data_IF_859868564726
#
_entry.id   IF_859868564726
#
_cell.length_a   1.000
_cell.length_b   1.000
_cell.length_c   1.000
_cell.angle_alpha   90.00
_cell.angle_beta   90.00
_cell.angle_gamma   90.00
#
_symmetry.space_group_name_H-M   'P 1'
#
loop_
_entity.id
_entity.type
_entity.pdbx_description
1 polymer ?
#
# COMPACT_ATOMS: atom_id res chain seq x y z
N UNK A 1 23.77 -21.64 38.57
CA UNK A 1 24.51 -20.88 37.31
C UNK A 1 23.97 -21.59 36.16
N UNK A 2 22.97 -20.32 35.60
CA UNK A 2 22.15 -20.52 33.83
C UNK A 2 23.57 -20.32 33.05
N UNK A 3 23.67 -21.82 32.40
CA UNK A 3 24.37 -21.88 30.98
C UNK A 3 24.03 -20.37 29.75
N UNK A 4 24.86 -19.30 30.04
CA UNK A 4 25.21 -18.59 28.82
C UNK A 4 24.91 -19.16 27.42
N UNK A 5 24.53 -18.54 26.37
CA UNK A 5 24.15 -19.11 25.01
C UNK A 5 25.18 -18.43 24.43
N UNK A 6 25.82 -19.15 23.95
CA UNK A 6 27.41 -18.74 23.23
C UNK A 6 27.06 -18.31 21.87
N UNK A 7 27.18 -17.35 21.23
CA UNK A 7 26.97 -17.09 19.76
C UNK A 7 27.84 -17.70 19.32
N UNK A 8 27.83 -19.14 18.38
CA UNK A 8 28.30 -19.25 17.26
C UNK A 8 28.80 -18.71 16.23
N UNK A 9 30.22 -17.86 16.35
CA UNK A 9 30.48 -17.13 15.29
C UNK A 9 31.26 -18.02 13.81
N UNK A 10 31.00 -19.11 13.68
CA UNK A 10 31.76 -20.46 12.99
C UNK A 10 31.35 -20.65 11.89
N UNK A 11 30.08 -20.10 10.75
CA UNK A 11 29.56 -20.27 9.79
C UNK A 11 29.84 -19.02 9.08
N UNK A 12 30.99 -18.59 8.64
CA UNK A 12 31.35 -17.57 7.94
C UNK A 12 31.11 -17.92 6.57
N UNK A 13 30.14 -18.79 6.08
CA UNK A 13 29.56 -19.29 4.84
C UNK A 13 28.22 -19.40 4.49
N UNK A 14 27.30 -19.30 5.14
CA UNK A 14 25.83 -19.13 4.87
C UNK A 14 24.53 -19.36 6.11
N UNK A 15 24.59 -18.08 6.14
CA UNK A 15 23.44 -17.82 6.94
C UNK A 15 22.97 -16.66 6.75
N UNK A 16 21.71 -16.69 5.90
CA UNK A 16 20.80 -15.31 5.54
C UNK A 16 19.80 -15.64 6.31
N UNK A 17 19.92 -14.69 7.16
CA UNK A 17 19.69 -14.58 8.17
C UNK A 17 17.94 -15.14 8.13
N UNK A 18 17.27 -15.59 9.17
CA UNK A 18 15.43 -16.05 8.55
C UNK A 18 15.05 -15.21 8.09
N UNK A 19 14.70 -13.34 8.41
CA UNK A 19 14.14 -12.30 8.39
C UNK A 19 14.88 -11.60 6.96
N UNK A 20 16.01 -11.91 6.45
CA UNK A 20 16.77 -11.55 5.30
C UNK A 20 15.86 -12.24 4.23
N UNK A 21 15.70 -13.82 4.06
CA UNK A 21 15.02 -14.26 3.73
C UNK A 21 13.01 -14.09 3.49
N UNK A 22 12.64 -13.89 4.34
CA UNK A 22 11.40 -13.38 4.37
C UNK A 22 11.43 -11.62 4.07
N UNK A 23 12.57 -10.76 3.49
CA UNK A 23 12.13 -9.44 3.04
C UNK A 23 12.51 -10.00 1.69
N UNK A 24 13.05 -10.48 1.35
CA UNK A 24 13.27 -10.88 -0.16
C UNK A 24 12.36 -11.60 -0.67
N UNK A 25 11.75 -12.62 -0.07
CA UNK A 25 10.32 -12.77 -0.53
C UNK A 25 9.25 -12.03 -0.88
N UNK A 26 9.39 -10.91 0.47
CA UNK A 26 8.19 -10.18 0.30
C UNK A 26 8.23 -8.89 -0.44
N UNK A 27 9.46 -8.08 -0.95
CA UNK A 27 9.90 -7.77 -2.22
C UNK A 27 9.83 -8.46 -3.30
N UNK A 28 9.93 -9.92 -3.51
CA UNK A 28 9.43 -10.24 -4.79
C UNK A 28 8.14 -10.60 -4.88
N UNK A 29 7.01 -11.13 -3.76
CA UNK A 29 5.93 -11.02 -4.12
C UNK A 29 4.97 -9.80 -4.22
N UNK A 30 5.57 -8.87 -3.91
CA UNK A 30 5.22 -7.25 -4.17
C UNK A 30 5.84 -6.87 -5.42
N UNK A 31 6.70 -6.74 -5.81
CA UNK A 31 6.58 -6.75 -7.17
C UNK A 31 6.11 -7.70 -8.18
N UNK A 32 5.72 -9.07 -7.87
CA UNK A 32 4.61 -9.94 -8.69
C UNK A 32 3.63 -9.36 -8.52
N UNK A 33 2.90 -8.42 -7.49
CA UNK A 33 1.45 -8.02 -6.84
C UNK A 33 1.51 -7.00 -7.88
N UNK A 34 2.40 -5.99 -8.70
CA UNK A 34 2.10 -5.20 -9.26
C UNK A 34 1.79 -5.58 -11.13
N UNK A 35 1.88 -6.94 -11.31
CA UNK A 35 1.14 -7.08 -13.05
C UNK A 35 -0.21 -7.14 -12.84
N UNK A 36 -0.94 -8.00 -11.76
CA UNK A 36 -2.54 -8.10 -11.69
C UNK A 36 -2.71 -6.57 -11.43
N UNK A 37 -2.16 -5.72 -10.91
CA UNK A 37 -2.64 -4.24 -10.44
C UNK A 37 -2.35 -3.64 -11.90
N UNK A 38 -1.48 -4.08 -12.28
CA UNK A 38 -1.53 -3.55 -14.03
C UNK A 38 -2.65 -3.88 -15.14
N UNK A 39 -2.46 -4.91 -14.60
CA UNK A 39 -3.84 -5.62 -15.49
C UNK A 39 -4.93 -5.64 -15.47
N UNK A 40 -5.38 -5.16 -13.63
CA UNK A 40 -7.08 -4.17 -13.30
C UNK A 40 -7.09 -3.09 -13.82
N UNK A 41 -5.75 -2.47 -13.93
CA UNK A 41 -6.09 -1.20 -14.48
C UNK A 41 -6.55 -0.71 -15.61
N UNK A 42 -6.05 -1.47 -16.31
CA UNK A 42 -5.78 -1.74 -17.69
C UNK A 42 -7.09 -2.05 -18.21
N UNK A 43 -7.91 -2.94 -17.47
CA UNK A 43 -8.90 -3.91 -17.62
C UNK A 43 -10.41 -2.77 -17.36
N UNK A 44 -9.84 -2.32 -16.27
CA UNK A 44 -10.67 -1.06 -15.52
C UNK A 44 -10.82 0.31 -17.02
N UNK A 45 -9.88 0.53 -17.47
CA UNK A 45 -9.65 1.46 -18.64
C UNK A 45 -10.15 1.11 -19.28
N UNK A 46 -9.98 0.41 -20.50
CA UNK A 46 -10.92 -0.72 -21.66
C UNK A 46 -11.80 -1.08 -21.48
N UNK A 47 -12.76 -1.23 -20.49
CA UNK A 47 -13.74 -1.38 -20.26
C UNK A 47 -14.97 0.01 -20.16
N UNK A 48 -14.13 0.53 -19.67
CA UNK A 48 -14.73 2.10 -18.62
C UNK A 48 -15.61 1.99 -17.94
N UNK A 49 -15.61 0.76 -16.89
CA UNK A 49 -16.74 0.34 -15.94
C UNK A 49 -16.24 0.84 -14.60
N UNK A 50 -17.13 1.58 -14.29
CA UNK A 50 -16.79 1.80 -12.68
C UNK A 50 -17.89 1.60 -11.50
N UNK A 51 -17.38 0.88 -10.66
CA UNK A 51 -18.16 0.06 -9.52
C UNK A 51 -19.60 1.21 -9.35
N UNK A 52 -19.73 2.37 -9.94
CA UNK A 52 -20.81 3.16 -9.44
C UNK A 52 -21.88 3.13 -10.90
N UNK A 53 -21.00 2.79 -12.32
CA UNK A 53 -21.76 2.99 -13.52
C UNK A 53 -22.81 1.32 -13.19
N UNK A 54 -22.10 -0.01 -12.28
CA UNK A 54 -22.73 -1.07 -12.18
C UNK A 54 -23.99 -1.11 -11.16
N UNK A 55 -23.81 -0.24 -9.84
CA UNK A 55 -24.57 0.06 -9.04
C UNK A 55 -25.54 1.02 -9.09
N UNK A 56 -24.91 2.04 -9.72
CA UNK A 56 -26.32 3.21 -9.77
C UNK A 56 -26.22 3.85 -8.40
N UNK A 57 -25.57 3.82 -7.51
CA UNK A 57 -25.38 4.19 -6.27
C UNK A 57 -24.01 4.26 -5.95
N UNK A 58 -23.60 5.33 -5.45
CA UNK A 58 -22.32 5.43 -4.76
C UNK A 58 -22.38 5.36 -3.59
N UNK A 59 -23.39 4.61 -2.78
CA UNK A 59 -23.47 4.00 -1.36
C UNK A 59 -22.79 2.42 -1.51
N UNK A 60 -23.62 1.71 -2.59
CA UNK A 60 -23.00 0.45 -2.76
C UNK A 60 -21.82 0.22 -3.17
N UNK A 61 -21.31 1.09 -4.04
CA UNK A 61 -20.53 1.26 -4.45
C UNK A 61 -19.22 1.04 -3.55
N UNK A 62 -19.50 1.74 -2.92
CA UNK A 62 -17.76 1.54 -1.34
C UNK A 62 -18.32 0.59 -0.69
N UNK A 63 -19.96 0.48 -0.34
CA UNK A 63 -19.91 -1.14 0.59
C UNK A 63 -19.74 -1.88 -0.13
N UNK A 64 -19.39 -2.46 -1.72
CA UNK A 64 -19.03 -3.56 -2.20
C UNK A 64 -17.34 -3.39 -2.23
N UNK A 65 -16.84 -1.74 -2.51
CA UNK A 65 -14.92 -1.92 -2.38
C UNK A 65 -14.83 -2.06 -1.07
N UNK A 66 -15.22 -1.92 0.26
CA UNK A 66 -14.73 -2.13 1.65
C UNK A 66 -14.89 -3.96 2.09
N UNK A 67 -16.61 -4.32 1.70
CA UNK A 67 -16.83 -6.01 1.18
C UNK A 67 -15.50 -6.80 0.70
N UNK A 68 -15.33 -6.21 -0.93
CA UNK A 68 -14.22 -6.75 -1.32
C UNK A 68 -12.62 -6.80 -0.82
N UNK A 69 -12.16 -5.70 -0.29
CA UNK A 69 -10.96 -5.03 0.35
C UNK A 69 -10.61 -5.74 1.66
N UNK A 70 -11.47 -5.62 2.29
CA UNK A 70 -11.58 -6.12 4.03
C UNK A 70 -12.02 -7.46 4.15
N UNK A 71 -12.88 -8.14 3.02
CA UNK A 71 -12.80 -9.72 3.02
C UNK A 71 -11.74 -10.45 2.92
N UNK A 72 -11.39 -9.95 0.83
CA UNK A 72 -9.93 -10.80 0.94
C UNK A 72 -8.72 -10.66 1.52
N UNK A 73 -8.59 -9.11 2.29
CA UNK A 73 -7.55 -8.40 3.42
C UNK A 73 -7.27 -9.90 4.34
N UNK A 74 -8.63 -10.11 5.12
CA UNK A 74 -9.24 -11.19 6.01
C UNK A 74 -8.99 -12.84 5.42
N UNK A 75 -9.05 -13.20 4.53
CA UNK A 75 -8.79 -14.60 3.59
C UNK A 75 -7.74 -14.49 3.46
N UNK A 76 -6.20 -13.39 2.65
CA UNK A 76 -5.00 -13.55 3.15
C UNK A 76 -4.74 -13.71 4.42
N UNK A 77 -4.56 -13.17 5.48
CA UNK A 77 -4.12 -12.96 6.74
C UNK A 77 -4.28 -14.55 7.22
N UNK A 78 -5.72 -14.95 7.11
CA UNK A 78 -5.69 -16.45 7.48
C UNK A 78 -5.07 -17.13 6.76
N UNK A 79 -4.53 -16.94 5.77
CA UNK A 79 -3.75 -18.14 4.77
C UNK A 79 -2.56 -17.44 4.61
N UNK A 80 -2.12 -16.54 5.17
CA UNK A 80 -0.63 -16.48 5.36
C UNK A 80 0.63 -16.92 5.33
N UNK A 81 0.48 -18.50 5.57
CA UNK A 81 1.33 -19.23 5.17
C UNK A 81 0.90 -20.20 4.04
N UNK A 82 0.56 -20.18 3.18
CA UNK A 82 0.00 -20.99 2.41
C UNK A 82 -0.35 -20.11 0.62
N UNK A 83 0.54 -20.90 -0.37
CA UNK A 83 0.29 -20.25 -1.63
C UNK A 83 -1.14 -19.87 -1.94
N UNK A 84 -2.20 -20.51 -1.23
CA UNK A 84 -3.62 -19.46 -1.34
C UNK A 84 -3.55 -18.12 -0.94
N UNK A 85 -2.60 -18.04 0.39
CA UNK A 85 -2.70 -16.42 0.45
C UNK A 85 -2.13 -15.88 -0.66
N UNK A 86 -0.87 -16.12 -1.34
CA UNK A 86 -0.29 -15.46 -2.61
C UNK A 86 -1.29 -15.20 -3.71
N UNK A 87 -2.04 -16.06 -4.03
CA UNK A 87 -3.20 -16.14 -5.12
C UNK A 87 -3.85 -15.28 -4.65
N UNK A 88 -4.87 -15.40 -3.53
CA UNK A 88 -5.55 -14.10 -3.15
C UNK A 88 -5.04 -12.62 -2.89
N UNK A 89 -3.41 -12.65 -2.62
CA UNK A 89 -3.18 -11.16 -2.64
C UNK A 89 -2.96 -10.88 -4.31
N UNK A 90 -2.83 -11.55 -5.48
CA UNK A 90 -2.99 -10.92 -6.39
C UNK A 90 -4.35 -10.75 -6.70
N UNK A 91 -4.86 -11.46 -6.21
CA UNK A 91 -6.64 -11.34 -6.51
C UNK A 91 -7.64 -9.63 -5.95
N UNK A 92 -6.66 -9.41 -4.87
CA UNK A 92 -6.86 -7.93 -4.31
C UNK A 92 -5.66 -7.07 -5.14
N UNK A 93 -4.81 -6.96 -5.57
CA UNK A 93 -3.98 -6.70 -6.22
C UNK A 93 -4.45 -5.80 -7.34
N UNK A 94 -5.22 -7.11 -8.08
CA UNK A 94 -5.85 -6.73 -9.50
C UNK A 94 -7.17 -6.22 -9.41
N UNK A 95 -7.89 -6.38 -8.14
CA UNK A 95 -9.20 -5.55 -7.53
C UNK A 95 -8.83 -4.04 -7.38
N UNK A 96 -7.76 -3.62 -6.41
CA UNK A 96 -6.96 -2.67 -6.28
C UNK A 96 -6.84 -1.82 -7.51
N UNK A 97 -6.30 -2.32 -8.57
CA UNK A 97 -5.71 -2.15 -9.76
C UNK A 97 -7.12 -1.66 -10.65
N UNK A 98 -8.25 -2.49 -10.56
CA UNK A 98 -9.35 -2.35 -11.27
C UNK A 98 -10.17 -0.51 -10.83
N UNK A 99 -9.85 -0.34 -9.11
CA UNK A 99 -10.30 0.46 -8.93
C UNK A 99 -9.71 2.08 -8.77
N UNK A 100 -8.45 1.76 -9.47
CA UNK A 100 -7.86 3.08 -10.59
C UNK A 100 -8.41 3.36 -11.62
N UNK A 101 -9.15 2.58 -12.12
CA UNK A 101 -9.84 2.89 -13.28
C UNK A 101 -10.40 4.51 -13.95
N UNK A 102 -11.41 5.04 -12.61
CA UNK A 102 -11.83 5.97 -12.61
C UNK A 102 -11.00 7.58 -12.72
N UNK A 103 -9.98 7.22 -11.75
CA UNK A 103 -8.64 8.31 -11.53
C UNK A 103 -7.62 8.12 -12.71
N UNK A 104 -7.33 7.11 -13.08
CA UNK A 104 -6.63 6.77 -14.34
C UNK A 104 -7.55 7.60 -15.92
N UNK A 105 -8.28 7.06 -15.84
CA UNK A 105 -9.64 7.55 -17.34
C UNK A 105 -9.62 9.09 -16.96
N UNK A 106 -9.91 9.94 -15.69
CA UNK A 106 -9.37 11.03 -15.78
C UNK A 106 -8.44 11.53 -15.89
N UNK A 107 -6.82 11.36 -15.19
CA UNK A 107 -6.12 11.62 -15.67
C UNK A 107 -5.92 12.01 -17.45
N UNK A 108 -6.10 10.78 -18.19
CA UNK A 108 -5.86 10.67 -19.28
C UNK A 108 -6.70 11.95 -20.25
N UNK A 109 -8.26 12.07 -19.89
CA UNK A 109 -8.36 12.86 -20.29
C UNK A 109 -7.68 14.45 -20.48
N UNK A 110 -6.91 14.30 -19.81
CA UNK A 110 -5.84 15.89 -19.73
C UNK A 110 -4.80 15.58 -20.99
N UNK A 111 -4.44 16.87 -21.41
CA UNK A 111 -3.11 16.51 -22.49
C UNK A 111 -1.86 16.26 -21.85
N UNK A 112 -1.43 16.50 -20.53
CA UNK A 112 -0.18 15.53 -19.45
C UNK A 112 -0.46 14.65 -18.39
N UNK A 113 -1.39 13.47 -18.77
CA UNK A 113 -2.40 13.01 -18.19
C UNK A 113 -1.02 11.76 -18.24
N UNK A 114 -1.00 11.15 -19.07
CA UNK A 114 0.48 10.19 -18.43
C UNK A 114 1.55 10.28 -17.94
N UNK A 115 1.88 11.88 -18.04
CA UNK A 115 3.07 12.36 -17.64
C UNK A 115 2.94 12.12 -15.68
N UNK A 116 2.12 12.78 -15.47
CA UNK A 116 1.29 12.83 -14.35
C UNK A 116 0.86 11.48 -13.78
N UNK A 117 0.52 10.23 -14.23
CA UNK A 117 0.39 9.29 -14.07
C UNK A 117 1.94 8.54 -13.54
N UNK A 118 3.01 8.88 -14.62
CA UNK A 118 4.22 8.48 -14.98
C UNK A 118 5.40 8.99 -13.39
N UNK A 119 4.91 10.53 -13.13
CA UNK A 119 5.67 10.86 -12.00
C UNK A 119 5.08 10.82 -10.95
N UNK A 120 3.94 10.89 -10.36
CA UNK A 120 3.13 9.77 -9.47
C UNK A 120 3.64 8.85 -8.99
N UNK A 121 3.93 7.37 -10.33
CA UNK A 121 4.63 6.40 -9.90
C UNK A 121 5.79 6.44 -9.26
N UNK A 122 6.71 6.89 -10.37
CA UNK A 122 8.31 7.50 -9.77
C UNK A 122 8.42 8.18 -7.82
N UNK A 123 8.01 9.23 -7.75
CA UNK A 123 7.57 9.60 -6.71
C UNK A 123 7.25 9.02 -5.80
N UNK A 124 5.91 7.37 -5.86
CA UNK A 124 5.61 6.62 -5.17
C UNK A 124 6.83 5.85 -4.68
N UNK A 125 7.83 5.39 -6.14
CA UNK A 125 9.23 4.39 -5.92
C UNK A 125 10.05 5.24 -4.71
N UNK A 126 10.27 6.21 -5.17
CA UNK A 126 11.33 7.00 -3.81
C UNK A 126 10.67 7.06 -2.97
N UNK A 127 9.64 7.50 -2.32
CA UNK A 127 9.01 7.44 -1.16
C UNK A 127 9.05 5.84 -0.46
N UNK A 128 8.80 4.94 -1.60
CA UNK A 128 8.99 3.25 -0.60
C UNK A 128 10.59 3.00 -0.37
N UNK A 129 11.34 2.98 -1.44
CA UNK A 129 12.43 3.45 -1.30
C UNK A 129 13.34 4.06 0.03
N UNK A 130 12.91 5.48 0.09
CA UNK A 130 13.95 6.19 1.13
C UNK A 130 12.71 5.86 2.74
N UNK A 131 11.96 5.61 2.42
CA UNK A 131 11.58 4.75 3.92
C UNK A 131 11.72 3.40 4.15
N UNK A 132 11.67 2.53 3.03
CA UNK A 132 12.37 1.28 3.11
C UNK A 132 14.13 1.00 3.34
N UNK A 133 14.95 2.11 3.61
CA UNK A 133 16.12 2.59 3.45
C UNK A 133 16.18 3.49 5.44
N UNK A 134 15.21 3.90 5.26
CA UNK A 134 15.39 4.35 6.86
C UNK A 134 15.05 3.37 7.74
N UNK A 135 13.93 2.56 7.72
CA UNK A 135 13.53 1.55 7.92
C UNK A 135 14.60 0.75 8.52
N UNK A 136 16.01 0.45 8.26
CA UNK A 136 17.06 0.17 8.60
C UNK A 136 17.95 0.35 9.77
N UNK A 137 17.52 1.49 9.93
CA UNK A 137 18.37 2.50 11.29
C UNK A 137 17.39 1.86 12.74
N UNK A 138 18.45 1.56 13.54
CA UNK A 138 18.20 1.22 14.76
C UNK A 138 17.50 2.95 15.49
N UNK A 139 17.76 3.86 15.41
CA UNK A 139 17.76 4.77 16.22
C UNK A 139 16.08 4.89 16.26
N UNK A 140 15.36 4.37 15.61
CA UNK A 140 13.54 4.71 15.29
C UNK A 140 13.29 3.21 16.14
N UNK A 141 12.15 3.97 16.85
CA UNK A 141 11.80 2.60 17.78
C UNK A 141 10.19 1.82 17.18
N UNK A 142 10.27 0.64 17.00
CA UNK A 142 8.99 0.12 16.02
C UNK A 142 7.42 0.64 16.85
N UNK A 143 8.01 0.53 17.89
CA UNK A 143 6.28 1.09 19.37
C UNK A 143 6.29 2.71 18.73
N UNK A 144 7.25 3.06 18.65
CA UNK A 144 6.88 4.53 18.86
C UNK A 144 6.23 5.09 17.12
N UNK A 145 6.63 4.54 15.98
CA UNK A 145 6.61 4.39 15.03
C UNK A 145 4.66 3.61 14.61
N UNK A 146 4.63 2.71 15.40
CA UNK A 146 3.54 1.82 15.46
C UNK A 146 1.90 2.75 16.36
N UNK A 147 2.43 3.88 17.12
CA UNK A 147 1.65 4.48 17.80
C UNK A 147 1.43 5.83 16.87
N UNK A 148 2.05 6.30 16.09
CA UNK A 148 1.89 7.44 15.50
C UNK A 148 0.97 6.88 14.17
N UNK A 149 1.26 5.47 13.55
CA UNK A 149 0.66 4.70 12.48
C UNK A 149 -0.53 4.58 13.28
N UNK A 150 -1.12 4.21 14.10
CA UNK A 150 -2.58 3.86 14.03
C UNK A 150 -3.05 5.33 14.41
N UNK A 151 -2.01 5.87 15.25
CA UNK A 151 -3.37 7.54 15.61
C UNK A 151 -3.51 8.08 14.37
N UNK A 152 -2.66 8.34 13.35
CA UNK A 152 -2.41 9.00 12.37
C UNK A 152 -3.55 7.99 11.21
N UNK A 153 -3.76 6.85 11.14
CA UNK A 153 -4.36 6.09 10.47
C UNK A 153 -5.80 6.18 10.81
N UNK A 154 -6.46 6.60 12.39
CA UNK A 154 -8.03 6.71 12.65
C UNK A 154 -8.10 7.95 12.50
N UNK A 155 -7.12 9.40 12.60
CA UNK A 155 -7.64 10.61 12.05
C UNK A 155 -7.61 11.12 10.16
N UNK A 156 -6.78 9.98 9.77
CA UNK A 156 -6.81 9.88 7.96
C UNK A 156 -8.48 9.36 7.79
N UNK A 157 -9.08 8.21 8.61
CA UNK A 157 -10.30 7.92 8.44
C UNK A 157 -11.15 8.80 8.96
N UNK A 158 -11.06 9.42 9.59
CA UNK A 158 -12.08 10.21 10.06
C UNK A 158 -12.31 11.44 9.35
N UNK A 159 -11.24 12.03 8.68
CA UNK A 159 -10.72 13.18 7.56
C UNK A 159 -11.33 12.90 6.25
N UNK A 160 -11.33 11.41 5.86
CA UNK A 160 -12.11 10.80 4.89
C UNK A 160 -13.39 11.17 5.25
N UNK A 161 -13.66 10.27 6.11
CA UNK A 161 -15.48 10.39 6.11
C UNK A 161 -16.06 12.01 6.21
N UNK A 162 -15.22 13.07 7.12
CA UNK A 162 -15.36 14.36 6.30
C UNK A 162 -15.46 14.77 5.60
N UNK A 163 -14.07 14.38 4.98
CA UNK A 163 -13.97 15.10 3.68
C UNK A 163 -15.54 14.18 2.44
N UNK A 164 -16.00 13.77 2.47
CA UNK A 164 -16.98 12.74 1.49
C UNK A 164 -18.24 13.56 1.95
N UNK A 165 -18.78 14.15 3.29
CA UNK A 165 -19.48 14.84 3.66
C UNK A 165 -19.97 16.32 3.42
N UNK A 166 -18.46 16.80 3.82
CA UNK A 166 -18.25 18.36 3.55
C UNK A 166 -17.92 18.69 1.90
N UNK A 167 -18.01 17.97 1.36
CA UNK A 167 -17.25 18.17 -0.19
C UNK A 167 -16.54 19.13 -0.72
N UNK A 168 -15.49 19.57 0.17
CA UNK A 168 -14.38 20.43 0.39
C UNK A 168 -13.11 20.30 -0.46
N UNK A 169 -12.78 20.93 -1.71
CA UNK A 169 -12.06 20.96 -2.76
C UNK A 169 -10.49 20.30 -1.76
N UNK A 170 -10.63 21.53 -0.84
CA UNK A 170 -9.56 21.74 -0.08
C UNK A 170 -9.25 20.70 1.12
N UNK A 171 -10.16 20.07 1.20
CA UNK A 171 -10.20 18.93 2.21
C UNK A 171 -9.83 17.91 1.90
N UNK A 172 -10.05 17.37 0.60
CA UNK A 172 -9.94 16.37 -0.50
C UNK A 172 -8.76 15.58 -0.19
N UNK A 173 -7.75 16.94 -0.84
CA UNK A 173 -6.16 17.03 -0.97
C UNK A 173 -5.93 16.75 0.03
N UNK A 174 -5.94 17.64 1.58
CA UNK A 174 -5.02 17.44 2.96
C UNK A 174 -5.80 16.08 3.33
N UNK A 175 -6.96 15.47 2.96
CA UNK A 175 -7.10 13.68 3.02
C UNK A 175 -5.99 13.13 2.32
N UNK A 176 -5.75 13.84 0.94
CA UNK A 176 -4.19 12.99 -0.03
C UNK A 176 -3.02 13.18 0.54
N UNK A 177 -2.31 14.19 1.29
CA UNK A 177 -1.52 14.52 1.52
C UNK A 177 -1.33 13.85 3.02
N UNK A 178 -2.20 13.91 3.69
CA UNK A 178 -2.23 13.03 4.97
C UNK A 178 -2.33 11.01 4.53
N UNK A 179 -2.79 10.88 3.86
CA UNK A 179 -2.68 9.27 3.60
C UNK A 179 -1.24 8.72 2.94
N UNK A 180 -0.87 9.63 2.09
CA UNK A 180 0.49 9.73 1.55
C UNK A 180 1.30 9.57 2.66
N UNK A 181 1.46 10.77 3.55
CA UNK A 181 2.28 10.60 5.22
C UNK A 181 2.28 9.45 5.42
N UNK A 182 0.99 8.85 6.17
CA UNK A 182 0.37 8.08 7.24
C UNK A 182 1.06 6.75 6.56
N UNK A 183 0.72 6.65 5.04
CA UNK A 183 1.32 5.30 4.37
C UNK A 183 2.87 5.24 4.25
N UNK A 184 3.68 6.38 4.16
CA UNK A 184 5.01 6.29 4.26
C UNK A 184 5.84 6.09 5.10
N UNK A 185 5.13 6.27 6.34
CA UNK A 185 5.48 5.83 7.62
C UNK A 185 4.74 4.42 7.96
N UNK A 186 3.72 3.93 7.19
CA UNK A 186 3.55 2.60 7.98
C UNK A 186 4.54 1.92 6.83
N UNK A 187 5.05 1.84 5.75
CA UNK A 187 5.97 0.69 5.34
C UNK A 187 7.37 1.05 6.21
N UNK A 188 7.84 2.50 6.60
CA UNK A 188 8.87 2.13 7.33
C UNK A 188 8.85 1.37 8.43
N UNK A 189 7.43 1.24 9.16
CA UNK A 189 7.12 0.11 10.59
C UNK A 189 7.16 -0.94 10.28
N UNK A 190 6.62 -1.18 8.57
CA UNK A 190 6.65 -2.88 8.42
C UNK A 190 7.62 -3.25 8.15
N UNK A 191 8.42 -2.50 7.76
CA UNK A 191 9.87 -3.46 7.21
C UNK A 191 10.46 -2.92 8.02
N UNK A 192 10.82 -2.59 9.39
CA UNK A 192 11.34 -2.75 11.01
C UNK A 192 10.44 -3.76 11.54
N UNK A 193 9.30 -3.84 11.64
CA UNK A 193 8.54 -5.20 11.89
C UNK A 193 9.34 -6.30 11.73
N UNK A 194 9.36 -6.67 10.08
CA UNK A 194 10.42 -8.10 9.33
C UNK A 194 11.41 -8.13 9.71
N UNK A 195 12.59 -6.97 9.53
CA UNK A 195 13.72 -7.10 10.35
C UNK A 195 13.76 -7.09 12.21
N UNK A 196 12.81 -7.07 12.64
CA UNK A 196 13.15 -7.36 14.35
C UNK A 196 12.66 -8.44 14.31
N UNK A 197 12.19 -9.43 13.49
CA UNK A 197 11.39 -10.29 13.17
C UNK A 197 9.97 -9.89 14.02
N UNK A 198 9.16 -9.36 14.54
CA UNK A 198 8.13 -8.98 14.54
C UNK A 198 7.25 -10.17 13.38
N UNK A 199 7.15 -10.45 12.42
CA UNK A 199 6.49 -10.83 11.32
C UNK A 199 7.34 -12.21 10.78
N UNK A 200 6.62 -13.01 10.28
CA UNK A 200 7.00 -14.25 10.45
C UNK A 200 6.20 -14.57 8.59
N UNK A 201 5.50 -13.90 8.49
CA UNK A 201 4.67 -14.07 7.19
C UNK A 201 4.96 -13.47 5.82
N UNK A 202 6.00 -13.80 4.71
CA UNK A 202 6.16 -12.69 3.48
C UNK A 202 4.89 -12.04 3.17
N UNK A 203 3.63 -12.39 3.28
CA UNK A 203 2.50 -12.18 2.35
C UNK A 203 1.83 -11.99 3.38
N UNK A 204 1.76 -11.59 4.28
CA UNK A 204 0.57 -10.33 5.30
C UNK A 204 2.00 -9.03 5.11
N UNK A 205 3.32 -9.00 5.46
CA UNK A 205 3.87 -8.21 4.84
C UNK A 205 4.04 -7.62 3.65
N UNK A 206 3.98 -7.90 2.79
CA UNK A 206 3.58 -7.72 1.12
C UNK A 206 2.19 -6.89 0.93
N UNK A 207 1.44 -7.32 1.45
CA UNK A 207 -0.20 -6.97 1.89
C UNK A 207 -0.03 -5.46 2.58
N UNK A 208 0.46 -5.37 3.73
CA UNK A 208 0.46 -4.33 4.07
C UNK A 208 1.26 -3.13 3.55
N UNK A 209 2.57 -3.57 2.64
CA UNK A 209 3.46 -2.55 1.79
C UNK A 209 2.93 -2.54 0.47
N UNK A 210 1.90 -3.29 -0.07
CA UNK A 210 1.08 -3.25 -1.66
C UNK A 210 -0.28 -2.45 -0.95
N UNK A 211 -0.38 -2.32 0.22
CA UNK A 211 -1.51 -1.16 0.51
C UNK A 211 -1.17 0.42 1.05
N UNK A 212 0.15 0.20 1.22
CA UNK A 212 0.17 1.63 1.31
C UNK A 212 1.18 2.23 0.08
N UNK A 213 1.61 1.28 -0.74
CA UNK A 213 2.16 1.91 -1.83
C UNK A 213 0.91 2.37 -2.90
N UNK A 214 -0.25 1.58 -3.14
CA UNK A 214 -1.26 2.09 -3.57
C UNK A 214 -2.10 3.50 -2.49
N UNK A 215 -2.03 3.53 -1.69
CA UNK A 215 -2.64 5.03 -0.87
C UNK A 215 -1.37 6.00 -1.11
N UNK A 216 -0.02 6.07 -1.56
CA UNK A 216 0.46 6.41 -1.66
C UNK A 216 0.45 6.88 -3.42
N UNK A 217 0.43 6.10 -4.16
CA UNK A 217 0.32 6.63 -5.30
C UNK A 217 -1.49 7.15 -5.67
N UNK A 218 -1.98 6.45 -5.24
CA UNK A 218 -3.30 7.24 -5.29
C UNK A 218 -3.29 9.10 -4.93
N UNK A 219 -2.99 9.06 -3.49
CA UNK A 219 -2.61 10.34 -2.93
C UNK A 219 -1.92 11.14 -3.72
N UNK A 220 -0.71 10.96 -4.00
CA UNK A 220 0.12 11.70 -4.88
C UNK A 220 -0.33 11.85 -6.40
N UNK A 221 -1.02 11.03 -6.90
CA UNK A 221 -1.80 11.14 -8.58
C UNK A 221 -2.99 11.92 -8.00
N UNK A 222 -3.41 12.43 -6.95
CA UNK A 222 -4.75 13.30 -6.51
C UNK A 222 -4.27 14.73 -6.80
N UNK A 223 -2.88 14.63 -5.96
CA UNK A 223 -2.01 15.83 -5.87
C UNK A 223 -1.88 17.02 -7.06
N UNK A 224 -1.40 15.92 -7.70
CA UNK A 224 -0.63 16.30 -8.97
C UNK A 224 -1.87 16.68 -9.93
N UNK A 225 -2.71 15.94 -9.86
CA UNK A 225 -3.83 15.88 -11.03
C UNK A 225 -4.13 17.79 -10.53
N UNK A 226 -4.79 17.78 -9.26
CA UNK A 226 -5.37 19.40 -8.38
C UNK A 226 -4.43 20.32 -8.78
N UNK A 227 -2.69 20.33 -8.61
CA UNK A 227 -1.68 21.06 -9.14
C UNK A 227 -1.69 21.48 -10.66
N UNK A 228 -2.14 20.19 -11.49
CA UNK A 228 -1.82 20.44 -13.10
C UNK A 228 -2.85 20.91 -13.36
N UNK A 229 -4.20 21.02 -12.91
CA UNK A 229 -5.24 21.30 -13.53
C UNK A 229 -5.77 22.65 -13.18
N UNK A 230 -5.16 23.60 -12.66
CA UNK A 230 -5.11 24.72 -12.15
C UNK A 230 -4.99 26.04 -13.56
N UNK A 231 -4.60 25.12 -14.49
CA UNK A 231 -3.97 26.36 -15.74
C UNK A 231 -4.63 26.22 -16.87
#
# INVERSE_FOLDING_TARGET
MQPRNVYDYTDVGSSVSAQSTILRKTYGLLGLSFLPAAAGAFVAMATGLSLFSFTGNYWIAVGIFFAFFYGISFLIEKNRHSNVGAALLMMLTFGLGFTLGPILNYSLALSNGIELIGIAAVMTAAVFLSMAAMAKSPTFQTNSIARFVSVGFVVAVIAMVASFFLQIPALSLTVSALFSIVSSVLIMWQVRVVIEGGEDSHISAALTLFVAIYNIFVSLLRLLLAFAGED
#
